data_IF_543149636889
#
_entry.id   IF_543149636889
#
_cell.length_a   1.000
_cell.length_b   1.000
_cell.length_c   1.000
_cell.angle_alpha   90.00
_cell.angle_beta   90.00
_cell.angle_gamma   90.00
#
_symmetry.space_group_name_H-M   'P 1'
#
loop_
_entity.id
_entity.type
_entity.pdbx_description
1 polymer ?
#
# COMPACT_ATOMS: atom_id res chain seq x y z
N UNK A 1 -9.93 -55.25 -0.25
CA UNK A 1 -8.92 -54.35 -1.20
C UNK A 1 -10.02 -53.15 -1.82
N UNK A 2 -11.48 -53.12 -2.09
CA UNK A 2 -12.18 -51.95 -2.95
C UNK A 2 -12.12 -51.24 -1.33
N UNK A 3 -12.61 -51.10 -0.49
CA UNK A 3 -12.47 -50.30 0.91
C UNK A 3 -11.03 -49.80 1.32
N UNK A 4 -10.09 -49.76 0.85
CA UNK A 4 -9.18 -49.55 1.31
C UNK A 4 -8.12 -48.45 0.43
N UNK A 5 -8.50 -48.65 -1.12
CA UNK A 5 -8.46 -47.86 -2.24
C UNK A 5 -9.62 -46.59 -1.88
N UNK A 6 -10.60 -46.64 -1.23
CA UNK A 6 -11.41 -45.38 -1.17
C UNK A 6 -11.10 -44.67 -0.20
N UNK A 7 -10.33 -44.86 1.16
CA UNK A 7 -9.68 -44.04 2.07
C UNK A 7 -8.34 -43.49 1.41
N UNK A 8 -7.68 -44.18 0.55
CA UNK A 8 -6.62 -43.35 0.10
C UNK A 8 -6.91 -42.12 -0.90
N UNK A 9 -7.80 -42.40 -1.64
CA UNK A 9 -8.66 -41.39 -2.60
C UNK A 9 -8.82 -40.10 -1.66
N UNK A 10 -9.38 -40.52 -0.89
CA UNK A 10 -10.30 -39.18 0.21
C UNK A 10 -9.29 -38.62 1.15
N UNK A 11 -7.85 -39.10 1.52
CA UNK A 11 -7.22 -38.75 2.17
C UNK A 11 -6.29 -37.69 1.54
N UNK A 12 -5.95 -38.20 -0.03
CA UNK A 12 -5.23 -37.26 -0.79
C UNK A 12 -6.31 -36.21 -1.56
N UNK A 13 -7.72 -36.15 -1.50
CA UNK A 13 -8.57 -34.95 -1.76
C UNK A 13 -8.01 -33.72 -0.52
N UNK A 14 -7.79 -33.78 0.44
CA UNK A 14 -7.90 -32.83 1.70
C UNK A 14 -6.64 -31.90 2.23
N UNK A 15 -5.53 -32.51 1.65
CA UNK A 15 -4.28 -32.06 0.88
C UNK A 15 -4.46 -30.78 -0.46
N UNK A 16 -5.94 -29.88 -0.22
CA UNK A 16 -5.85 -29.01 -0.82
C UNK A 16 -5.05 -27.54 -1.00
N UNK A 17 -4.12 -27.65 -1.17
CA UNK A 17 -3.07 -26.35 -1.12
C UNK A 17 -3.17 -24.59 -1.02
N UNK A 18 -3.57 -24.33 0.60
CA UNK A 18 -3.52 -23.48 0.73
C UNK A 18 -2.09 -22.64 0.66
N UNK A 19 -2.03 -22.62 -0.99
CA UNK A 19 -0.74 -21.59 -1.12
C UNK A 19 -1.34 -19.97 -0.55
N UNK A 20 -0.73 -19.48 0.78
CA UNK A 20 -1.13 -18.21 1.05
C UNK A 20 -0.01 -17.54 -0.07
N UNK A 21 -0.04 -16.62 -0.75
CA UNK A 21 0.36 -15.99 -1.89
C UNK A 21 1.17 -14.93 -1.01
N UNK A 22 1.75 -14.94 -0.31
CA UNK A 22 2.51 -13.88 0.61
C UNK A 22 3.04 -13.02 -0.36
N UNK A 23 2.24 -11.78 -0.74
CA UNK A 23 2.43 -10.49 -1.63
C UNK A 23 3.65 -10.30 -0.66
N UNK A 24 4.94 -10.38 -1.00
CA UNK A 24 6.11 -9.47 -0.80
C UNK A 24 5.89 -7.87 -0.57
N UNK A 25 5.53 -7.19 0.14
CA UNK A 25 4.94 -5.65 0.13
C UNK A 25 6.65 -5.16 0.54
N UNK A 26 6.78 -3.77 0.26
CA UNK A 26 8.01 -3.13 0.14
C UNK A 26 8.62 -3.11 1.45
N UNK A 27 9.87 -2.63 2.17
CA UNK A 27 10.37 -2.83 3.04
C UNK A 27 11.07 -1.64 3.45
N UNK A 28 11.48 -0.68 2.18
CA UNK A 28 12.03 0.58 2.41
C UNK A 28 11.09 1.32 0.93
N UNK A 29 11.26 2.57 1.05
CA UNK A 29 11.33 3.17 -0.17
C UNK A 29 12.24 4.33 0.08
N UNK A 30 12.44 5.03 -1.55
CA UNK A 30 13.44 6.34 -1.39
C UNK A 30 12.13 7.61 -1.36
N UNK A 31 12.43 8.12 -0.72
CA UNK A 31 11.54 9.80 -0.29
C UNK A 31 12.33 10.23 -1.60
N UNK A 32 11.97 10.86 -2.84
CA UNK A 32 12.67 11.55 -3.37
C UNK A 32 12.06 13.31 -3.18
N UNK A 33 11.33 13.69 -2.44
CA UNK A 33 11.07 15.24 -2.00
C UNK A 33 12.48 15.29 -1.06
N UNK A 34 12.43 14.28 -0.20
CA UNK A 34 13.85 14.35 1.37
C UNK A 34 14.97 14.30 0.67
N UNK A 35 15.12 13.07 -0.26
CA UNK A 35 16.38 12.38 -0.43
C UNK A 35 16.44 11.84 0.38
N UNK A 36 15.61 10.88 1.25
CA UNK A 36 16.14 10.06 2.37
C UNK A 36 15.51 8.76 1.79
N UNK A 37 15.73 7.35 2.25
CA UNK A 37 15.62 6.54 3.17
C UNK A 37 14.95 6.06 3.95
N UNK A 38 13.47 5.76 3.83
CA UNK A 38 12.44 5.27 4.48
C UNK A 38 12.01 4.00 5.12
N UNK A 39 12.84 3.39 5.88
CA UNK A 39 12.61 2.26 6.33
C UNK A 39 10.88 1.89 6.75
N UNK A 40 9.92 1.18 5.79
CA UNK A 40 8.45 1.65 6.04
C UNK A 40 7.85 -0.26 6.43
N UNK A 41 9.11 -1.03 6.81
CA UNK A 41 8.41 -2.35 7.64
C UNK A 41 8.62 -2.71 8.57
N UNK A 42 9.73 -2.03 9.21
CA UNK A 42 10.14 -1.59 11.02
C UNK A 42 9.95 -0.83 11.54
N UNK A 43 10.12 -1.01 12.85
CA UNK A 43 9.80 0.12 13.81
C UNK A 43 8.70 0.74 13.71
N UNK A 44 8.74 2.24 14.27
CA UNK A 44 7.68 3.30 14.19
C UNK A 44 7.00 3.57 12.74
N UNK A 45 7.69 3.33 11.56
CA UNK A 45 7.95 3.61 10.30
C UNK A 45 6.46 2.41 9.49
N UNK A 46 7.09 1.55 10.28
CA UNK A 46 5.89 0.01 9.91
C UNK A 46 5.01 0.34 10.62
N UNK A 47 4.71 0.48 11.55
CA UNK A 47 3.58 0.40 12.64
C UNK A 47 2.60 1.56 11.69
N UNK A 48 3.25 2.74 11.22
CA UNK A 48 2.70 3.84 10.65
C UNK A 48 2.37 3.88 9.48
N UNK A 49 2.77 2.83 8.55
CA UNK A 49 2.63 2.17 7.36
C UNK A 49 1.65 1.39 6.65
N UNK A 50 0.90 0.70 8.54
CA UNK A 50 -0.28 -0.29 8.41
C UNK A 50 -1.30 0.08 8.01
N UNK A 51 -2.51 -0.19 7.14
CA UNK A 51 -3.99 0.44 7.34
C UNK A 51 -4.34 0.91 8.37
N UNK A 52 -4.16 0.69 9.79
CA UNK A 52 -4.44 0.80 11.27
C UNK A 52 -3.45 1.94 11.93
N UNK A 53 -2.64 1.89 11.08
CA UNK A 53 -1.20 3.03 11.69
C UNK A 53 -1.70 4.47 11.14
N UNK A 54 -0.38 5.37 11.05
CA UNK A 54 -1.06 7.32 11.25
C UNK A 54 -1.11 7.30 9.54
N UNK A 55 -0.18 6.53 8.64
CA UNK A 55 -0.44 6.84 7.26
C UNK A 55 -2.08 6.85 6.92
N UNK A 56 -2.29 5.37 7.22
CA UNK A 56 -3.68 4.99 6.92
C UNK A 56 -4.43 5.91 7.40
N UNK A 57 -4.84 6.23 8.43
CA UNK A 57 -5.77 6.81 9.15
C UNK A 57 -5.92 8.19 8.78
N UNK A 58 -4.43 9.09 8.19
CA UNK A 58 -4.67 10.16 7.52
C UNK A 58 -5.08 10.21 6.18
N UNK A 59 -4.76 8.92 5.49
CA UNK A 59 -5.43 8.57 4.30
C UNK A 59 -6.93 8.72 4.47
N UNK A 60 -7.62 8.11 5.03
CA UNK A 60 -8.95 7.81 5.54
C UNK A 60 -9.92 9.32 5.94
N UNK A 61 -8.52 9.87 6.94
CA UNK A 61 -9.66 11.30 7.40
C UNK A 61 -9.14 12.46 6.13
N UNK A 62 -8.02 12.31 5.33
CA UNK A 62 -7.96 13.53 4.57
C UNK A 62 -8.26 13.09 2.71
N UNK A 63 -7.62 12.33 2.39
CA UNK A 63 -7.69 11.70 0.89
C UNK A 63 -8.90 11.51 0.62
N UNK A 64 -9.95 10.42 2.00
CA UNK A 64 -10.64 9.47 1.28
C UNK A 64 -12.41 10.99 2.11
N UNK A 65 -12.14 11.84 2.63
CA UNK A 65 -12.81 12.66 2.10
C UNK A 65 -13.06 13.18 0.84
N UNK A 66 -12.70 13.09 -0.28
CA UNK A 66 -13.34 13.73 -1.41
C UNK A 66 -12.95 12.32 -2.04
N UNK A 67 -12.51 11.18 -1.80
CA UNK A 67 -12.32 10.34 -2.91
C UNK A 67 -13.23 8.84 -2.37
N UNK A 68 -14.69 8.95 -1.85
CA UNK A 68 -15.18 7.94 -1.37
C UNK A 68 -16.71 7.22 -2.18
N UNK A 69 -16.93 6.31 -2.34
CA UNK A 69 -17.95 5.82 -3.42
C UNK A 69 -18.77 6.47 -3.74
N UNK A 70 -19.05 7.23 -2.81
CA UNK A 70 -20.60 8.16 -3.21
C UNK A 70 -19.80 9.80 -3.24
N UNK A 71 -18.98 10.30 -3.94
CA UNK A 71 -18.92 11.56 -3.28
C UNK A 71 -19.73 12.36 -4.34
N UNK A 72 -20.26 13.93 -4.03
CA UNK A 72 -20.48 14.69 -5.08
C UNK A 72 -19.07 15.77 -5.35
N UNK A 73 -18.27 15.80 -5.15
CA UNK A 73 -17.13 16.25 -6.03
C UNK A 73 -16.60 15.61 -6.92
N UNK A 74 -17.28 14.84 -7.81
CA UNK A 74 -16.61 13.79 -9.28
C UNK A 74 -14.93 13.49 -9.02
N UNK A 75 -14.61 13.05 -7.83
CA UNK A 75 -13.55 12.63 -7.43
C UNK A 75 -13.42 11.20 -8.19
N UNK A 76 -12.66 10.36 -8.63
CA UNK A 76 -12.83 9.23 -8.47
C UNK A 76 -12.66 8.21 -7.08
N UNK A 77 -13.23 7.14 -6.90
CA UNK A 77 -13.27 6.28 -5.63
C UNK A 77 -11.30 6.09 -5.73
N UNK A 78 -11.33 5.71 -4.64
CA UNK A 78 -9.45 5.63 -4.43
C UNK A 78 -9.24 4.63 -3.20
N UNK A 79 -8.54 3.78 -3.66
CA UNK A 79 -7.86 2.51 -2.68
C UNK A 79 -6.75 3.11 -2.27
N UNK A 80 -5.99 2.21 -1.35
CA UNK A 80 -4.14 2.34 -1.51
C UNK A 80 -3.77 1.39 -3.09
N UNK A 81 -4.89 0.83 -3.15
CA UNK A 81 -4.05 -0.64 -4.23
C UNK A 81 -4.70 0.44 -6.36
N UNK A 82 -5.31 1.28 -5.64
CA UNK A 82 -5.58 2.29 -7.25
C UNK A 82 -3.98 2.65 -7.72
N UNK A 83 -2.40 2.64 -7.39
CA UNK A 83 -1.77 2.58 -8.25
C UNK A 83 -0.82 1.04 -7.93
N UNK A 84 0.13 1.36 -8.51
CA UNK A 84 1.34 0.85 -8.20
C UNK A 84 2.44 1.91 -7.14
N UNK A 85 3.45 1.27 -5.93
CA UNK A 85 4.03 1.40 -5.41
C UNK A 85 4.45 2.89 -5.82
N UNK A 86 5.75 3.21 -6.81
CA UNK A 86 6.38 3.90 -7.61
C UNK A 86 5.38 4.86 -8.25
N UNK A 87 4.80 5.05 -8.57
CA UNK A 87 2.85 5.93 -9.07
C UNK A 87 2.71 6.34 -8.16
N UNK A 88 2.38 6.07 -6.90
CA UNK A 88 2.18 6.57 -5.18
C UNK A 88 3.14 8.06 -5.36
N UNK A 89 4.82 7.21 -5.41
CA UNK A 89 6.01 7.99 -4.68
C UNK A 89 5.74 9.27 -5.78
N UNK A 90 5.55 8.65 -6.64
CA UNK A 90 6.25 9.55 -7.88
C UNK A 90 4.87 10.67 -7.19
N UNK A 91 3.42 10.72 -7.64
CA UNK A 91 2.16 11.23 -6.84
C UNK A 91 2.81 12.85 -6.00
N UNK A 92 2.91 12.31 -4.88
CA UNK A 92 3.32 12.74 -3.32
C UNK A 92 4.85 13.44 -4.19
N UNK A 93 6.00 13.17 -4.71
CA UNK A 93 7.42 13.72 -5.00
C UNK A 93 6.89 15.04 -6.41
N UNK A 94 6.25 14.89 -6.86
CA UNK A 94 6.00 15.59 -7.92
C UNK A 94 4.79 17.02 -7.84
N UNK A 95 3.87 16.46 -6.84
CA UNK A 95 2.49 17.19 -6.73
C UNK A 95 1.47 17.08 -7.65
N UNK A 96 1.76 15.88 -8.02
CA UNK A 96 0.85 15.80 -9.74
C UNK A 96 -0.37 16.07 -10.10
N UNK A 97 -1.10 15.62 -8.84
CA UNK A 97 -2.36 15.74 -8.92
C UNK A 97 -3.03 17.37 -8.64
N UNK A 98 -4.23 17.72 -9.12
CA UNK A 98 -5.10 18.82 -8.98
C UNK A 98 -4.98 19.20 -7.33
N UNK A 99 -5.71 17.92 -6.90
CA UNK A 99 -5.78 18.24 -5.22
C UNK A 99 -4.75 18.47 -4.57
N UNK A 100 -3.23 18.10 -4.78
CA UNK A 100 -2.26 18.66 -4.44
C UNK A 100 -1.64 20.09 -4.95
N UNK A 101 -1.99 20.51 -5.86
CA UNK A 101 -1.68 21.78 -6.16
C UNK A 101 -2.79 22.84 -5.52
N UNK A 102 -4.05 22.54 -5.77
CA UNK A 102 -4.77 23.82 -4.85
C UNK A 102 -5.29 23.56 -3.58
N UNK A 103 -4.23 22.88 -2.80
CA UNK A 103 -3.61 22.98 -1.32
C UNK A 103 -4.57 22.50 -0.93
N UNK A 104 -5.25 21.56 -1.42
CA UNK A 104 -6.03 20.23 -0.29
C UNK A 104 -5.83 19.88 0.38
N UNK A 105 -4.15 19.37 0.28
CA UNK A 105 -3.51 18.47 1.29
C UNK A 105 -2.79 19.13 2.32
N UNK A 106 -2.99 21.09 2.24
CA UNK A 106 -2.47 21.82 3.47
C UNK A 106 -2.61 21.60 4.55
N UNK A 107 -3.56 20.89 4.69
CA UNK A 107 -4.37 20.38 6.54
C UNK A 107 -3.31 19.28 6.73
N UNK A 108 -2.36 18.20 5.83
CA UNK A 108 -1.25 17.89 6.78
C UNK A 108 -0.24 18.43 6.66
N UNK A 109 0.84 18.15 7.79
CA UNK A 109 1.83 18.77 7.75
C UNK A 109 2.89 17.67 6.37
N UNK A 110 4.13 18.42 6.12
CA UNK A 110 5.03 17.38 5.72
C UNK A 110 5.29 16.29 6.00
N UNK A 111 5.71 15.68 7.03
CA UNK A 111 5.85 14.36 8.09
C UNK A 111 4.64 13.55 7.63
N UNK A 112 3.27 14.05 7.79
CA UNK A 112 2.40 13.21 7.79
C UNK A 112 2.10 12.64 6.37
N UNK A 113 2.13 13.90 5.33
CA UNK A 113 2.16 13.38 4.25
C UNK A 113 3.60 12.41 3.64
N UNK A 114 4.14 12.39 4.23
CA UNK A 114 5.31 11.54 4.31
C UNK A 114 4.47 9.60 4.44
N UNK A 115 3.94 9.82 5.44
CA UNK A 115 3.71 8.62 6.59
C UNK A 115 2.26 8.41 5.63
N UNK A 116 1.63 8.98 4.51
CA UNK A 116 0.34 8.76 3.75
C UNK A 116 1.04 7.94 2.42
N UNK A 117 2.09 8.75 2.09
CA UNK A 117 2.70 8.22 1.13
C UNK A 117 3.52 6.67 1.17
N UNK A 118 3.90 6.55 2.53
CA UNK A 118 4.12 5.61 3.16
C UNK A 118 3.48 4.31 3.02
N UNK A 119 2.32 4.81 3.19
CA UNK A 119 1.30 3.57 4.27
C UNK A 119 0.93 3.50 2.52
N UNK A 120 0.53 4.35 1.17
CA UNK A 120 0.08 3.77 -0.03
C UNK A 120 1.35 3.19 -0.76
N UNK A 121 2.14 3.37 -0.84
CA UNK A 121 3.69 2.62 -1.43
C UNK A 121 3.72 1.23 -0.79
N UNK A 122 3.72 1.32 0.74
CA UNK A 122 3.42 -0.24 1.01
C UNK A 122 1.88 -0.93 0.88
N UNK A 123 0.83 -0.11 0.52
CA UNK A 123 -0.45 -1.53 0.29
C UNK A 123 -1.11 -0.88 -1.63
N UNK A 124 0.25 -0.54 -2.13
CA UNK A 124 -0.02 -0.62 -3.27
C UNK A 124 -0.63 -1.74 -4.45
N UNK A 125 -1.07 -1.40 -5.37
CA UNK A 125 -1.12 -2.38 -6.31
C UNK A 125 0.19 -3.20 -6.80
N UNK A 126 0.52 -4.68 -7.21
CA UNK A 126 1.47 -4.87 -7.25
C UNK A 126 3.06 -4.38 -6.12
N UNK A 127 2.84 -4.35 -5.36
CA UNK A 127 3.83 -4.18 -4.37
C UNK A 127 5.13 -4.98 -4.57
N UNK A 128 5.26 -5.66 -5.01
CA UNK A 128 6.40 -7.02 -5.83
C UNK A 128 7.35 -6.34 -6.84
N UNK A 129 8.26 -5.62 -6.96
CA UNK A 129 8.98 -5.23 -7.59
C UNK A 129 10.27 -5.89 -7.30
N UNK A 130 10.91 -6.63 -8.25
CA UNK A 130 12.11 -7.18 -8.30
C UNK A 130 13.43 -6.33 -8.39
N UNK A 131 13.15 -5.31 -9.11
CA UNK A 131 14.02 -4.06 -9.56
C UNK A 131 14.02 -3.26 -8.47
N UNK A 132 13.21 -2.91 -7.46
CA UNK A 132 12.86 -1.80 -6.50
C UNK A 132 12.90 -2.65 -5.42
N UNK A 133 13.64 -3.87 -5.22
CA UNK A 133 13.45 -4.73 -3.57
C UNK A 133 14.65 -3.69 -2.93
N UNK A 134 15.54 -3.31 -3.55
CA UNK A 134 17.17 -2.62 -3.18
C UNK A 134 17.26 -1.08 -2.95
N UNK A 135 16.87 -0.77 -3.92
CA UNK A 135 17.38 0.75 -4.59
C UNK A 135 16.86 1.95 -3.53
N UNK A 136 17.76 2.15 -2.67
CA UNK A 136 17.84 3.51 -1.54
C UNK A 136 18.73 4.07 -2.45
N UNK A 137 19.27 4.16 -3.77
CA UNK A 137 20.60 4.42 -3.86
C UNK A 137 21.04 2.88 -4.30
#
# INVERSE_FOLDING_TARGET
>A
MKKVIIALVAGLLSMGLVVTVLQARPIKRFDKRTQMCRFIADGQLGWDSEPWGAGGKKFREVCKSCHHRNNNKGAHFLYAESFVSSAWNRIFAERRVKCARDGSWNVLSEEELAKVNDYLYRNADWTYNPNSADSCG
#
